data_IF_588564815175
#
_entry.id   IF_588564815175
#
_cell.length_a   1.000
_cell.length_b   1.000
_cell.length_c   1.000
_cell.angle_alpha   90.00
_cell.angle_beta   90.00
_cell.angle_gamma   90.00
#
_symmetry.space_group_name_H-M   'P 1'
#
loop_
_entity.id
_entity.type
_entity.pdbx_description
1 polymer ?
#
# COMPACT_ATOMS: atom_id res chain seq x y z
N UNK A 1 -20.80 5.16 11.05
CA UNK A 1 -19.23 5.02 11.56
C UNK A 1 -19.55 6.80 11.73
N UNK A 2 -18.84 7.32 12.86
CA UNK A 2 -19.15 8.80 13.55
C UNK A 2 -17.45 9.48 13.13
N UNK A 3 -17.10 10.48 12.47
CA UNK A 3 -15.55 11.32 12.80
C UNK A 3 -15.42 10.92 14.40
N UNK A 4 -13.79 11.22 13.90
CA UNK A 4 -13.22 10.54 15.61
C UNK A 4 -11.77 10.93 15.29
N UNK A 5 -11.40 12.06 16.93
CA UNK A 5 -10.16 12.26 16.70
C UNK A 5 -9.76 11.97 18.43
N UNK A 6 -8.60 11.16 18.34
CA UNK A 6 -8.31 10.90 19.96
C UNK A 6 -8.61 9.71 20.30
N UNK A 7 -9.14 8.54 19.45
CA UNK A 7 -9.54 7.19 19.45
C UNK A 7 -8.35 6.12 20.34
N UNK A 8 -9.32 6.00 21.60
CA UNK A 8 -7.94 4.82 22.73
C UNK A 8 -8.26 4.04 22.19
N UNK A 9 -7.30 3.04 21.66
CA UNK A 9 -6.77 1.80 21.52
C UNK A 9 -7.94 0.63 21.55
N UNK A 10 -8.12 0.98 22.84
CA UNK A 10 -8.69 -0.12 23.47
C UNK A 10 -10.73 0.37 22.61
N UNK A 11 -10.82 1.08 22.34
CA UNK A 11 -12.17 1.43 21.65
C UNK A 11 -12.22 1.36 20.21
N UNK A 12 -11.02 1.53 19.44
CA UNK A 12 -10.57 1.72 17.99
C UNK A 12 -11.26 0.50 17.14
N UNK A 13 -11.76 -0.74 17.89
CA UNK A 13 -12.22 -1.70 17.03
C UNK A 13 -13.98 -0.92 16.79
N UNK A 14 -14.35 -0.22 18.06
CA UNK A 14 -15.40 0.45 17.85
C UNK A 14 -15.73 1.27 16.32
N UNK A 15 -14.46 1.80 15.44
CA UNK A 15 -14.50 2.49 14.50
C UNK A 15 -14.34 2.47 13.10
N UNK A 16 -14.03 0.98 13.65
CA UNK A 16 -13.74 -0.06 12.51
C UNK A 16 -14.82 -0.35 11.51
N UNK A 17 -15.20 -0.16 10.29
CA UNK A 17 -16.36 -0.81 9.89
C UNK A 17 -16.05 -2.10 9.51
N UNK A 18 -14.84 -2.20 8.34
CA UNK A 18 -14.48 -4.19 7.87
C UNK A 18 -13.16 -3.71 7.32
N UNK A 19 -12.36 -5.08 6.84
CA UNK A 19 -11.24 -5.01 6.65
C UNK A 19 -11.57 -5.73 4.83
N UNK A 20 -10.26 -4.99 4.05
CA UNK A 20 -10.56 -5.18 2.97
C UNK A 20 -9.17 -5.72 2.81
N UNK A 21 -8.44 -6.11 0.83
CA UNK A 21 -7.33 -5.95 0.63
C UNK A 21 -6.52 -5.02 0.27
N UNK A 22 -5.61 -4.61 0.40
CA UNK A 22 -4.82 -2.82 -0.33
C UNK A 22 -3.56 -3.52 -0.64
N UNK A 23 -3.15 -3.38 -2.24
CA UNK A 23 -1.39 -2.89 -2.15
C UNK A 23 -0.92 -1.88 -1.82
N UNK A 24 -0.07 -1.60 -1.60
CA UNK A 24 0.86 -0.16 -1.36
C UNK A 24 1.94 -0.26 -2.08
N UNK A 25 1.64 -0.17 -3.60
CA UNK A 25 2.07 -0.15 -4.65
C UNK A 25 3.15 1.07 -4.81
N UNK A 26 4.51 1.25 -5.05
CA UNK A 26 5.19 1.64 -4.99
C UNK A 26 5.84 2.35 -6.03
N UNK A 27 6.27 3.18 -6.62
CA UNK A 27 7.68 3.79 -7.47
C UNK A 27 8.87 3.96 -6.79
N UNK A 28 9.40 3.29 -7.09
CA UNK A 28 11.09 3.33 -6.21
C UNK A 28 12.68 4.05 -6.89
N UNK A 29 12.03 3.86 -8.15
CA UNK A 29 13.62 4.61 -9.14
C UNK A 29 13.01 5.67 -10.28
N UNK A 30 11.78 5.92 -10.21
CA UNK A 30 10.93 6.22 -11.24
C UNK A 30 11.54 7.85 -11.66
N UNK A 31 12.03 8.65 -10.83
CA UNK A 31 12.53 9.95 -11.22
C UNK A 31 13.52 10.13 -10.43
N UNK A 32 14.04 11.46 -10.84
CA UNK A 32 14.82 11.68 -12.10
C UNK A 32 16.64 11.19 -12.22
N UNK A 33 17.38 10.82 -12.68
CA UNK A 33 18.65 10.50 -12.82
C UNK A 33 19.42 10.48 -11.70
N UNK A 34 19.45 9.78 -10.64
CA UNK A 34 20.60 9.69 -9.54
C UNK A 34 19.46 9.79 -8.13
N UNK A 35 18.16 9.97 -8.77
CA UNK A 35 17.72 9.92 -7.36
C UNK A 35 17.14 11.21 -6.70
N UNK A 36 15.70 11.24 -5.44
CA UNK A 36 16.02 12.45 -4.46
C UNK A 36 17.22 12.21 -3.78
N UNK A 37 18.21 13.16 -3.81
CA UNK A 37 19.25 13.45 -3.02
C UNK A 37 18.88 13.82 -1.36
N UNK A 38 18.00 13.79 -0.78
CA UNK A 38 17.59 14.29 0.16
C UNK A 38 16.58 14.19 0.69
N UNK A 39 15.42 12.94 0.34
CA UNK A 39 14.37 12.49 0.66
C UNK A 39 13.71 11.36 -0.89
N UNK A 40 12.27 11.20 0.02
CA UNK A 40 11.50 10.55 -0.57
C UNK A 40 10.33 11.31 -1.17
N UNK A 41 9.68 11.35 -2.54
CA UNK A 41 9.12 12.16 -3.03
C UNK A 41 7.70 10.89 -2.91
N UNK A 42 7.02 11.36 -1.31
CA UNK A 42 5.63 10.55 -1.55
C UNK A 42 4.35 10.36 -2.58
N UNK A 43 4.28 11.76 -3.51
CA UNK A 43 3.69 11.64 -3.87
C UNK A 43 3.47 10.72 -5.15
N UNK A 44 5.04 11.57 -6.09
CA UNK A 44 5.72 10.69 -6.68
C UNK A 44 5.46 8.67 -6.42
N UNK A 45 5.64 8.45 -5.48
CA UNK A 45 5.80 7.27 -5.19
C UNK A 45 4.27 6.65 -5.00
N UNK A 46 3.44 7.34 -4.76
CA UNK A 46 2.20 6.37 -3.93
C UNK A 46 1.46 6.90 -4.55
N UNK A 47 1.11 8.17 -5.30
CA UNK A 47 -0.05 8.96 -5.79
C UNK A 47 -0.26 8.70 -7.23
N UNK A 48 0.43 7.51 -8.21
CA UNK A 48 0.35 7.64 -9.35
C UNK A 48 -1.09 6.96 -9.34
N UNK A 49 -1.67 6.79 -10.68
CA UNK A 49 -3.14 5.81 -11.57
C UNK A 49 -2.64 4.87 -10.45
N UNK A 50 -4.05 4.16 -10.28
CA UNK A 50 -3.83 2.84 -9.83
C UNK A 50 -3.26 2.26 -8.93
N UNK A 51 -2.28 3.19 -8.71
CA UNK A 51 -1.27 2.53 -7.62
C UNK A 51 -2.56 2.91 -5.74
N UNK A 52 -2.55 1.86 -5.12
CA UNK A 52 -3.08 1.68 -3.52
C UNK A 52 -4.34 1.00 -3.94
N UNK A 53 -4.46 0.16 -5.37
CA UNK A 53 -5.79 -0.77 -5.53
C UNK A 53 -5.81 -1.38 -4.80
N UNK A 54 -7.45 -1.61 -4.15
CA UNK A 54 -8.27 -2.19 -3.48
C UNK A 54 -9.60 -3.23 -3.77
N UNK A 55 -9.63 -4.64 -2.47
CA UNK A 55 -10.57 -5.25 -3.27
C UNK A 55 -10.27 -7.02 -2.53
N UNK A 56 -11.39 -7.70 -3.21
CA UNK A 56 -12.12 -7.63 -4.08
C UNK A 56 -13.60 -7.32 -3.15
N UNK A 57 -13.33 -7.88 -2.06
CA UNK A 57 -14.87 -7.34 -1.51
C UNK A 57 -14.06 -5.97 -0.11
N UNK A 58 -14.81 -5.40 1.00
CA UNK A 58 -15.00 -5.28 1.79
C UNK A 58 -15.74 -6.31 3.06
N UNK A 59 -15.18 -6.84 3.53
CA UNK A 59 -15.77 -7.66 4.86
C UNK A 59 -16.24 -6.78 6.34
N UNK A 60 -17.38 -6.57 6.61
CA UNK A 60 -17.86 -6.09 7.64
C UNK A 60 -17.19 -6.60 8.86
N UNK A 61 -16.36 -6.02 9.55
CA UNK A 61 -15.49 -6.70 11.30
C UNK A 61 -16.47 -7.65 11.45
N UNK A 62 -18.36 -7.42 11.51
CA UNK A 62 -19.26 -8.39 12.52
C UNK A 62 -19.33 -10.03 11.74
N UNK A 63 -18.09 -9.83 10.60
CA UNK A 63 -18.69 -11.30 10.11
C UNK A 63 -17.03 -11.62 9.96
N UNK A 64 -16.28 -11.18 9.74
CA UNK A 64 -14.88 -11.27 10.11
C UNK A 64 -14.20 -11.57 11.37
N UNK A 65 -14.79 -10.97 12.58
CA UNK A 65 -14.13 -11.43 13.78
C UNK A 65 -12.48 -10.70 14.14
N UNK A 66 -12.10 -11.16 14.78
CA UNK A 66 -10.46 -10.24 15.47
C UNK A 66 -9.39 -10.77 14.44
N UNK A 67 -9.38 -9.40 13.66
CA UNK A 67 -8.32 -9.69 12.84
C UNK A 67 -6.71 -10.28 13.07
N UNK A 68 -6.49 -9.31 14.54
CA UNK A 68 -5.47 -10.08 14.73
C UNK A 68 -5.27 -11.40 15.49
N UNK A 69 -6.12 -12.33 15.13
CA UNK A 69 -5.77 -13.92 15.61
C UNK A 69 -6.02 -14.10 13.78
N UNK A 70 -6.50 -14.20 13.27
CA UNK A 70 -7.40 -14.57 11.64
C UNK A 70 -6.87 -13.95 10.75
N UNK A 71 -6.18 -13.00 10.65
CA UNK A 71 -5.71 -12.06 9.45
C UNK A 71 -4.45 -12.31 9.03
N UNK A 72 -4.34 -13.26 7.91
CA UNK A 72 -3.19 -13.71 7.49
C UNK A 72 -2.95 -13.28 5.68
N UNK A 73 -2.39 -12.29 5.53
CA UNK A 73 -1.97 -12.25 4.32
C UNK A 73 -0.98 -12.84 3.55
N UNK A 74 -0.98 -12.61 2.19
CA UNK A 74 -0.26 -13.65 0.84
C UNK A 74 0.00 -12.62 -0.39
N UNK A 75 1.26 -12.34 -0.54
CA UNK A 75 1.10 -11.64 -2.08
C UNK A 75 2.39 -12.74 -3.00
N UNK A 76 2.02 -13.00 -3.96
CA UNK A 76 2.23 -13.52 -5.19
C UNK A 76 2.81 -12.99 -6.22
N UNK A 77 3.75 -12.71 -6.96
CA UNK A 77 4.27 -12.30 -8.27
C UNK A 77 4.66 -13.25 -9.21
N UNK A 78 3.50 -13.78 -10.33
CA UNK A 78 4.02 -15.19 -11.34
C UNK A 78 3.74 -16.38 -10.57
N UNK A 79 3.24 -16.11 -9.69
CA UNK A 79 2.63 -17.71 -8.56
C UNK A 79 3.84 -17.71 -7.67
N UNK A 80 4.63 -16.86 -7.59
CA UNK A 80 5.99 -16.95 -6.29
C UNK A 80 5.42 -15.77 -5.57
N UNK A 81 5.96 -16.88 -4.37
CA UNK A 81 5.16 -16.27 -3.10
C UNK A 81 6.62 -15.28 -2.61
N UNK A 82 6.10 -13.86 -2.65
CA UNK A 82 6.95 -13.22 -2.04
C UNK A 82 6.79 -12.15 -0.55
N UNK A 83 5.29 -12.39 -0.36
CA UNK A 83 4.66 -12.08 0.92
C UNK A 83 3.79 -12.82 1.78
N UNK A 84 3.86 -13.42 3.10
CA UNK A 84 3.36 -14.22 3.69
C UNK A 84 3.46 -14.02 5.32
N UNK A 85 2.54 -13.27 5.95
CA UNK A 85 2.48 -12.30 7.30
C UNK A 85 1.29 -12.74 7.64
N UNK A 86 1.05 -12.75 9.16
CA UNK A 86 -0.07 -13.10 9.98
C UNK A 86 -0.35 -11.59 10.71
N UNK A 87 -1.47 -10.74 10.91
CA UNK A 87 -1.18 -10.09 12.10
C UNK A 87 -0.59 -9.83 13.43
N UNK A 88 -0.45 -10.86 14.10
CA UNK A 88 0.27 -11.49 14.95
C UNK A 88 1.78 -10.99 14.72
N UNK A 89 2.10 -10.81 13.66
CA UNK A 89 3.39 -10.54 13.14
C UNK A 89 3.96 -9.20 13.23
N UNK A 90 2.57 -8.23 13.92
CA UNK A 90 2.67 -6.79 13.84
C UNK A 90 3.56 -6.08 15.00
N UNK A 91 4.66 -5.45 15.34
CA UNK A 91 5.11 -4.91 16.25
C UNK A 91 3.70 -4.07 17.46
N UNK A 92 3.23 -3.34 16.21
CA UNK A 92 1.79 -2.64 16.98
C UNK A 92 0.69 -2.77 16.61
N UNK A 93 -0.38 -2.80 16.86
CA UNK A 93 -1.40 -3.64 16.54
C UNK A 93 -2.41 -2.77 15.98
N UNK A 94 -3.31 -3.32 15.17
CA UNK A 94 -4.20 -2.25 14.60
C UNK A 94 -5.04 -1.36 15.54
N UNK A 95 -5.16 -1.68 16.47
CA UNK A 95 -5.72 -0.97 17.37
C UNK A 95 -5.15 0.32 17.88
N UNK A 96 -3.56 0.13 18.03
CA UNK A 96 -2.49 1.16 18.05
C UNK A 96 -2.42 2.47 16.96
N UNK A 97 -2.60 1.68 15.98
CA UNK A 97 -2.26 2.38 14.45
C UNK A 97 -3.51 3.17 14.39
N UNK A 98 -5.04 3.04 14.75
CA UNK A 98 -5.99 3.68 14.45
C UNK A 98 -5.97 4.61 15.98
N UNK A 99 -5.12 4.37 17.39
CA UNK A 99 -5.21 5.51 18.06
C UNK A 99 -4.15 6.24 17.39
N UNK A 100 -2.78 6.13 16.96
CA UNK A 100 -2.03 7.05 16.48
C UNK A 100 -2.25 7.87 15.42
N UNK A 101 -3.23 7.66 14.74
CA UNK A 101 -3.43 8.02 13.37
C UNK A 101 -4.58 8.89 13.38
N UNK A 102 -5.77 8.27 14.84
CA UNK A 102 -6.62 10.00 15.48
C UNK A 102 -6.51 10.56 16.44
N UNK A 103 -4.61 10.68 16.48
CA UNK A 103 -4.10 11.72 17.21
C UNK A 103 -3.38 12.89 16.57
N UNK A 104 -3.02 12.48 15.16
CA UNK A 104 -2.37 13.50 14.95
C UNK A 104 -3.71 13.89 13.86
N UNK A 105 -4.98 13.40 13.05
CA UNK A 105 -5.94 13.39 12.46
C UNK A 105 -7.41 13.17 12.64
N UNK A 106 -8.41 13.76 12.44
CA UNK A 106 -9.73 13.70 12.57
C UNK A 106 -10.00 12.00 11.35
N UNK A 107 -9.94 10.99 11.68
CA UNK A 107 -11.15 10.24 11.04
C UNK A 107 -12.82 10.30 10.86
N UNK A 108 -12.51 9.79 9.10
CA UNK A 108 -13.86 9.84 8.38
C UNK A 108 -14.51 8.71 8.48
N UNK A 109 -15.52 8.93 8.14
CA UNK A 109 -16.73 7.96 7.27
C UNK A 109 -15.94 7.78 6.04
N UNK A 110 -15.48 6.52 5.62
CA UNK A 110 -14.75 6.27 4.37
C UNK A 110 -13.16 6.18 4.19
N UNK A 111 -12.77 6.77 5.66
CA UNK A 111 -11.76 6.84 5.52
C UNK A 111 -10.78 5.33 5.78
N UNK A 112 -9.73 5.14 4.93
CA UNK A 112 -8.74 3.86 4.84
C UNK A 112 -7.55 3.93 5.55
N UNK A 113 -7.39 2.91 6.61
CA UNK A 113 -5.88 3.06 7.55
C UNK A 113 -5.28 2.02 6.74
N UNK A 114 -4.25 2.44 5.89
CA UNK A 114 -3.23 0.78 5.88
C UNK A 114 -2.28 0.79 6.95
N UNK A 115 -2.45 -0.18 7.46
CA UNK A 115 -1.56 -1.29 8.47
C UNK A 115 0.01 -1.76 7.85
N UNK A 116 0.29 -1.61 7.18
CA UNK A 116 1.61 -1.49 6.20
C UNK A 116 1.95 -2.58 5.46
N UNK A 117 3.20 -2.96 5.99
CA UNK A 117 3.50 -4.05 4.79
C UNK A 117 4.60 -5.22 5.59
N UNK A 118 3.95 -6.30 5.56
CA UNK A 118 4.84 -7.16 5.99
C UNK A 118 6.75 -7.39 5.24
N UNK A 119 6.87 -7.75 5.63
CA UNK A 119 8.51 -8.36 4.81
C UNK A 119 8.31 -8.95 3.32
N UNK A 120 9.37 -9.02 2.72
CA UNK A 120 9.37 -9.32 1.30
C UNK A 120 9.09 -8.44 0.21
N UNK A 121 9.10 -6.89 0.44
CA UNK A 121 9.32 -6.12 -0.44
C UNK A 121 10.21 -5.88 -1.79
N UNK A 122 9.75 -5.54 -2.85
CA UNK A 122 11.23 -5.78 -3.25
C UNK A 122 12.33 -4.82 -2.94
N UNK A 123 11.76 -3.56 -2.38
CA UNK A 123 13.19 -2.73 -2.02
C UNK A 123 13.83 -3.50 -0.64
N UNK A 124 13.02 -3.79 -0.21
CA UNK A 124 13.79 -4.40 1.12
C UNK A 124 14.59 -6.17 0.71
N UNK A 125 14.42 -6.73 -0.70
CA UNK A 125 14.86 -8.24 -0.47
C UNK A 125 15.30 -8.32 -1.58
N UNK A 126 15.71 -9.60 -1.67
CA UNK A 126 16.73 -10.05 -2.67
C UNK A 126 15.82 -11.28 -3.68
N UNK A 127 14.77 -11.18 -2.79
CA UNK A 127 14.27 -12.55 -3.06
C UNK A 127 13.74 -13.03 -4.53
N UNK A 128 13.69 -12.06 -5.49
CA UNK A 128 13.55 -11.97 -6.98
C UNK A 128 15.55 -11.78 -7.72
N UNK A 129 16.17 -11.86 -7.18
CA UNK A 129 17.61 -11.88 -7.41
C UNK A 129 18.11 -10.43 -7.51
N UNK A 130 19.25 -10.04 -8.61
CA UNK A 130 19.57 -8.58 -8.64
C UNK A 130 18.04 -7.43 -9.57
N UNK A 131 17.05 -7.37 -9.81
CA UNK A 131 15.71 -7.25 -10.27
C UNK A 131 14.60 -7.27 -9.15
N UNK A 132 14.35 -6.76 -8.51
CA UNK A 132 12.98 -7.60 -7.47
C UNK A 132 11.62 -6.71 -8.09
N UNK A 133 12.57 -5.93 -8.48
CA UNK A 133 10.55 -4.74 -8.64
C UNK A 133 10.23 -5.13 -10.30
N UNK A 134 8.94 -5.10 -10.15
CA UNK A 134 7.13 -5.27 -10.94
C UNK A 134 7.91 -5.02 -12.16
N UNK A 135 7.61 -5.14 -12.91
CA UNK A 135 7.86 -5.24 -14.42
C UNK A 135 6.33 -5.64 -15.02
N UNK A 136 6.06 -4.91 -16.30
CA UNK A 136 4.73 -5.10 -17.55
C UNK A 136 4.98 -6.39 -17.82
N UNK A 137 3.62 -7.05 -17.59
CA UNK A 137 3.38 -8.34 -17.72
C UNK A 137 3.24 -9.39 -17.06
N UNK A 138 3.98 -8.86 -15.57
CA UNK A 138 4.07 -9.63 -14.55
C UNK A 138 2.67 -9.57 -13.80
N UNK A 139 1.94 -10.50 -13.12
CA UNK A 139 0.70 -11.12 -12.52
C UNK A 139 0.94 -11.28 -10.99
N UNK A 140 0.36 -10.06 -10.61
CA UNK A 140 0.14 -10.17 -8.50
C UNK A 140 -1.48 -10.37 -8.34
N UNK A 141 -1.05 -11.59 -6.99
CA UNK A 141 -2.02 -11.64 -6.47
C UNK A 141 -2.06 -11.98 -5.31
N UNK A 142 -3.07 -11.16 -4.57
CA UNK A 142 -2.45 -10.78 -3.10
C UNK A 142 -4.42 -10.87 -2.38
N UNK A 143 -4.21 -11.79 -1.50
CA UNK A 143 -5.17 -12.47 -0.50
C UNK A 143 -5.13 -12.11 0.75
N UNK A 144 -6.15 -11.78 1.78
CA UNK A 144 -6.39 -12.12 2.95
C UNK A 144 -7.08 -13.12 3.47
N UNK A 145 -7.05 -13.65 3.86
CA UNK A 145 -7.82 -15.22 4.79
C UNK A 145 -9.02 -14.48 5.22
N UNK A 146 -10.43 -15.10 5.08
CA UNK A 146 -11.58 -14.80 4.93
C UNK A 146 -12.03 -13.30 3.97
N UNK A 147 -11.19 -13.45 3.16
CA UNK A 147 -11.75 -11.17 2.54
C UNK A 147 -11.66 -12.00 0.70
N UNK A 148 -10.54 -12.43 0.53
CA UNK A 148 -10.55 -13.08 -0.92
C UNK A 148 -9.00 -12.57 -1.48
N UNK A 149 -9.31 -13.17 -2.34
CA UNK A 149 -7.75 -12.56 -3.75
C UNK A 149 -7.80 -11.58 -4.35
N UNK A 150 -7.11 -11.16 -4.37
CA UNK A 150 -7.41 -9.50 -5.11
C UNK A 150 -6.36 -10.43 -6.63
N UNK A 151 -6.34 -10.29 -8.08
CA UNK A 151 -5.50 -10.68 -9.13
C UNK A 151 -5.26 -9.28 -10.06
N UNK A 152 -3.68 -8.79 -10.29
CA UNK A 152 -3.44 -7.54 -11.19
C UNK A 152 -2.60 -8.09 -12.23
N UNK A 153 -2.41 -7.36 -13.40
CA UNK A 153 -1.52 -7.89 -14.46
C UNK A 153 -1.02 -6.32 -14.36
N UNK A 154 0.45 -6.03 -14.22
CA UNK A 154 1.21 -5.16 -14.12
C UNK A 154 1.21 -4.44 -15.83
N UNK A 155 1.19 -3.43 -15.58
CA UNK A 155 1.20 -2.60 -17.19
C UNK A 155 2.48 -1.56 -17.10
N UNK A 156 3.15 -1.17 -18.22
CA UNK A 156 4.01 0.13 -18.57
C UNK A 156 3.26 0.75 -18.92
N UNK A 157 3.62 1.80 -18.71
CA UNK A 157 2.83 3.39 -19.01
C UNK A 157 3.67 3.84 -20.19
N UNK A 158 2.89 4.03 -21.49
CA UNK A 158 3.94 4.52 -22.30
C UNK A 158 3.96 6.46 -22.04
N UNK A 159 5.22 6.61 -21.84
CA UNK A 159 4.87 8.17 -21.51
C UNK A 159 5.08 9.15 -22.45
N UNK A 160 3.95 9.97 -22.28
CA UNK A 160 3.38 11.00 -23.30
C UNK A 160 4.73 11.66 -24.19
N UNK A 161 4.64 11.52 -25.45
CA UNK A 161 5.45 12.36 -26.75
C UNK A 161 5.14 13.63 -26.06
N UNK A 162 6.26 14.53 -25.80
CA UNK A 162 6.28 15.80 -25.26
C UNK A 162 6.32 16.10 -23.68
N UNK A 163 5.97 17.56 -23.60
CA UNK A 163 6.06 17.94 -22.31
C UNK A 163 4.88 17.16 -21.19
N UNK A 164 4.82 16.50 -20.27
CA UNK A 164 3.65 16.27 -19.65
C UNK A 164 3.30 17.42 -18.50
N UNK A 165 2.59 17.38 -18.01
CA UNK A 165 1.69 18.41 -16.77
C UNK A 165 2.81 17.98 -15.90
N UNK A 166 3.40 17.15 -15.68
CA UNK A 166 4.97 17.32 -14.48
C UNK A 166 6.11 18.09 -14.37
N UNK A 167 6.27 18.69 -15.36
CA UNK A 167 6.87 20.08 -15.36
C UNK A 167 6.65 21.27 -14.90
N UNK A 168 6.14 21.24 -13.93
CA UNK A 168 6.06 22.08 -13.22
C UNK A 168 7.25 22.86 -12.89
N UNK A 169 7.31 24.38 -13.31
CA UNK A 169 8.36 25.08 -11.86
C UNK A 169 8.24 24.95 -10.79
N UNK A 170 9.10 25.42 -9.94
CA UNK A 170 10.45 24.49 -10.28
C UNK A 170 10.90 23.45 -10.16
N UNK A 171 10.61 22.39 -10.65
CA UNK A 171 10.88 20.92 -10.38
C UNK A 171 11.64 20.75 -11.34
N UNK A 172 12.63 21.02 -11.32
CA UNK A 172 13.86 20.28 -12.25
C UNK A 172 14.05 18.90 -12.73
N UNK A 173 13.74 18.26 -11.60
CA UNK A 173 13.97 16.98 -11.41
C UNK A 173 13.37 16.23 -12.30
N UNK A 174 12.25 16.52 -13.32
CA UNK A 174 11.21 16.30 -14.55
C UNK A 174 11.24 16.59 -15.87
N UNK A 175 12.56 17.10 -15.81
CA UNK A 175 13.35 17.66 -17.40
C UNK A 175 14.30 16.27 -17.38
N UNK A 176 14.19 15.73 -18.82
CA UNK A 176 15.40 14.97 -18.94
C UNK A 176 16.48 16.34 -19.32
N UNK A 177 17.35 14.98 -18.72
CA UNK A 177 19.08 16.27 -18.86
C UNK A 177 19.09 16.09 -20.44
N UNK A 178 19.83 17.46 -21.23
CA UNK A 178 19.65 17.30 -22.30
C UNK A 178 20.75 16.57 -22.87
#
# INVERSE_FOLDING_TARGET
>A
MLFRSYVAGTRAQDHVFGYTVMLDISDRGGRPPGGFAGGTDWFVMKGQDTFGPMGPYIVPKEFYGDPMTKLRQRLSVDGRVVQDAEASDMIHTLWELIEYGSSIVTLYPGDIVNNGTSGGTAAGTTTRGDDPFLRPGETIEASIDGIGTMRLVVRGEEAPQGLTGAQLPPVRSYRPTP
#
